data_IF_390275795776
#
_entry.id   IF_390275795776
#
_cell.length_a   1.000
_cell.length_b   1.000
_cell.length_c   1.000
_cell.angle_alpha   90.00
_cell.angle_beta   90.00
_cell.angle_gamma   90.00
#
_symmetry.space_group_name_H-M   'P 1'
#
loop_
_entity.id
_entity.type
_entity.pdbx_description
1 polymer ?
#
# COMPACT_ATOMS: atom_id res chain seq x y z
N UNK A 1 -6.14 -15.19 12.19
CA UNK A 1 -5.05 -14.44 10.82
C UNK A 1 -5.57 -13.17 10.29
N UNK A 2 -4.51 -12.76 10.29
CA UNK A 2 -4.43 -10.96 10.03
C UNK A 2 -4.91 -10.58 8.99
N UNK A 3 -5.65 -9.42 8.25
CA UNK A 3 -5.70 -9.22 6.68
C UNK A 3 -4.93 -7.84 6.77
N UNK A 4 -4.59 -7.17 6.22
CA UNK A 4 -3.84 -6.24 5.97
C UNK A 4 -4.60 -5.52 4.40
N UNK A 5 -5.66 -4.46 4.51
CA UNK A 5 -5.80 -3.85 3.78
C UNK A 5 -5.20 -2.55 2.96
N UNK A 6 -5.12 -2.43 1.82
CA UNK A 6 -4.52 -1.72 1.31
C UNK A 6 -4.62 -0.52 0.07
N UNK A 7 -4.96 0.75 0.14
CA UNK A 7 -4.87 1.68 -0.99
C UNK A 7 -3.99 2.88 -1.36
N UNK A 8 -4.23 3.50 -1.78
CA UNK A 8 -2.72 4.48 -2.43
C UNK A 8 -2.93 6.22 -2.27
N UNK A 9 -2.13 6.91 -2.63
CA UNK A 9 -2.38 8.37 -2.82
C UNK A 9 -1.42 8.52 -3.16
N UNK A 10 -1.44 9.77 -4.54
CA UNK A 10 -1.20 10.04 -5.61
C UNK A 10 -0.63 11.24 -5.55
N UNK A 11 0.17 12.00 -5.07
CA UNK A 11 0.68 13.62 -5.09
C UNK A 11 0.83 13.98 -6.73
N UNK A 12 -0.28 15.12 -6.90
CA UNK A 12 -0.28 15.98 -8.36
C UNK A 12 0.81 17.25 -8.20
N UNK A 13 1.61 17.74 -7.25
CA UNK A 13 2.13 18.92 -6.97
C UNK A 13 3.57 18.45 -6.30
N UNK A 14 4.59 18.82 -6.17
CA UNK A 14 5.79 18.70 -5.38
C UNK A 14 7.10 17.54 -6.25
N UNK A 15 7.21 16.30 -5.47
CA UNK A 15 8.11 15.87 -5.80
C UNK A 15 7.05 14.38 -6.49
N UNK A 16 5.62 14.66 -6.61
CA UNK A 16 4.35 13.57 -6.93
C UNK A 16 4.75 12.34 -5.92
N UNK A 17 4.80 12.51 -4.62
CA UNK A 17 4.81 11.42 -4.00
C UNK A 17 3.81 10.55 -3.63
N UNK A 18 4.03 9.41 -3.92
CA UNK A 18 3.31 8.24 -3.82
C UNK A 18 2.89 7.65 -3.09
N UNK A 19 1.97 7.53 -1.80
CA UNK A 19 1.73 6.82 -0.89
C UNK A 19 1.19 5.35 -0.55
N UNK A 20 1.35 4.44 -0.29
CA UNK A 20 0.59 3.17 -0.14
C UNK A 20 0.62 2.95 1.73
N UNK A 21 -1.34 3.02 1.80
CA UNK A 21 -0.89 2.43 3.06
C UNK A 21 -1.81 1.39 3.66
N UNK A 22 -1.59 0.76 4.83
CA UNK A 22 -2.06 -0.37 4.77
C UNK A 22 -2.68 -0.16 6.55
N UNK A 23 -4.12 -0.94 6.83
CA UNK A 23 -4.51 -1.16 7.93
C UNK A 23 -4.85 -2.54 8.36
N UNK A 24 -4.02 -3.26 8.85
CA UNK A 24 -3.69 -4.34 9.30
C UNK A 24 -4.94 -4.43 10.98
N UNK A 25 -5.30 -5.69 10.46
CA UNK A 25 -6.28 -6.52 12.07
C UNK A 25 -7.05 -8.13 11.51
N UNK A 26 -7.35 -8.39 13.06
CA UNK A 26 -8.05 -10.08 12.81
C UNK A 26 -9.02 -9.73 11.90
N UNK A 27 -9.29 -11.11 11.17
CA UNK A 27 -10.35 -11.45 9.98
C UNK A 27 -11.63 -11.20 11.45
N UNK A 28 -11.77 -11.48 12.10
CA UNK A 28 -13.31 -11.21 13.05
C UNK A 28 -13.59 -9.88 13.42
N UNK A 29 -12.27 -9.08 13.78
CA UNK A 29 -12.68 -7.53 14.04
C UNK A 29 -12.86 -6.65 12.50
N UNK A 30 -12.43 -7.11 11.28
CA UNK A 30 -12.94 -7.43 10.14
C UNK A 30 -14.08 -6.81 9.71
N UNK A 31 -14.85 -8.06 10.45
CA UNK A 31 -16.02 -8.61 10.22
C UNK A 31 -16.95 -7.38 10.82
N UNK A 32 -16.51 -7.40 11.80
CA UNK A 32 -17.19 -6.36 12.80
C UNK A 32 -17.69 -4.71 12.56
N UNK A 33 -16.14 -4.61 11.64
CA UNK A 33 -15.78 -3.15 11.58
C UNK A 33 -16.58 -3.07 9.83
N UNK A 34 -16.67 -3.92 9.04
CA UNK A 34 -17.39 -3.95 7.69
C UNK A 34 -18.78 -3.53 8.36
N UNK A 35 -19.32 -4.27 9.43
CA UNK A 35 -21.03 -4.31 10.14
C UNK A 35 -21.27 -2.52 10.27
N UNK A 36 -20.25 -1.56 11.05
CA UNK A 36 -19.96 -0.55 11.48
C UNK A 36 -20.26 0.44 10.22
N UNK A 37 -18.91 0.20 9.29
CA UNK A 37 -18.80 1.33 8.13
C UNK A 37 -20.30 0.96 7.25
N UNK A 38 -20.68 0.07 7.13
CA UNK A 38 -21.75 -0.37 6.02
C UNK A 38 -22.68 0.79 6.83
N UNK A 39 -23.32 0.81 7.56
CA UNK A 39 -23.78 1.43 8.50
C UNK A 39 -23.53 3.05 8.73
N UNK A 40 -22.82 3.67 8.37
CA UNK A 40 -22.36 4.54 8.42
C UNK A 40 -22.20 5.26 7.27
N UNK A 41 -21.97 4.49 6.46
CA UNK A 41 -22.62 5.14 4.98
C UNK A 41 -23.75 4.98 4.77
N UNK A 42 -24.35 4.05 4.85
CA UNK A 42 -25.99 4.20 5.00
C UNK A 42 -26.92 5.29 5.69
N UNK A 43 -25.84 5.48 6.58
CA UNK A 43 -26.60 7.43 7.83
C UNK A 43 -26.58 8.34 7.00
N UNK A 44 -28.05 9.02 6.91
CA UNK A 44 -28.50 10.49 6.04
C UNK A 44 -27.01 11.44 6.66
N UNK A 45 -26.31 12.00 4.89
CA UNK A 45 -26.78 12.00 4.01
C UNK A 45 -25.93 10.57 3.63
N UNK A 46 -26.82 9.68 2.74
CA UNK A 46 -26.40 8.62 2.46
C UNK A 46 -25.66 8.64 1.44
N UNK A 47 -24.34 7.72 1.17
CA UNK A 47 -23.33 7.17 0.11
C UNK A 47 -22.96 5.55 -0.22
N UNK A 48 -23.05 5.32 -1.62
CA UNK A 48 -22.80 3.99 -1.77
C UNK A 48 -21.03 3.62 -1.34
N UNK A 49 -20.54 4.28 -1.42
CA UNK A 49 -19.39 4.02 -0.95
C UNK A 49 -18.72 5.46 -0.60
N UNK A 50 -17.20 5.11 -0.17
CA UNK A 50 -16.29 6.58 0.33
C UNK A 50 -14.86 6.36 -0.25
N UNK A 51 -14.56 7.66 -1.03
CA UNK A 51 -13.15 8.06 -1.43
C UNK A 51 -13.19 9.32 -0.53
N UNK A 52 -11.85 9.39 -0.47
CA UNK A 52 -11.48 10.50 0.51
C UNK A 52 -11.17 11.83 -0.59
N UNK A 53 -10.62 11.72 -1.78
CA UNK A 53 -10.82 12.45 -2.75
C UNK A 53 -12.15 12.86 -3.47
N UNK A 54 -13.09 11.79 -2.71
CA UNK A 54 -14.42 12.73 -3.52
C UNK A 54 -15.10 13.19 -2.58
N UNK A 55 -14.64 12.88 -1.59
CA UNK A 55 -14.93 13.47 -0.26
C UNK A 55 -14.43 15.11 0.30
N UNK A 56 -13.19 15.32 -0.19
CA UNK A 56 -12.74 16.38 0.08
C UNK A 56 -13.27 17.01 -1.30
N UNK A 57 -13.45 16.95 -2.16
CA UNK A 57 -13.52 18.39 -3.52
C UNK A 57 -15.08 17.81 -3.38
N UNK A 58 -16.04 17.41 -2.59
CA UNK A 58 -17.53 17.21 -2.58
C UNK A 58 -18.46 17.08 -3.96
N UNK A 59 -17.46 15.86 -4.50
CA UNK A 59 -18.24 15.66 -6.11
C UNK A 59 -18.39 13.92 -5.65
N UNK A 60 -19.18 13.36 -6.94
CA UNK A 60 -19.56 12.21 -7.33
C UNK A 60 -20.34 11.54 -6.45
N UNK A 61 -20.02 10.64 -4.82
CA UNK A 61 -20.96 11.04 -3.43
C UNK A 61 -21.10 11.53 -3.05
N UNK A 62 -20.30 12.37 -2.53
CA UNK A 62 -20.27 13.64 -1.53
C UNK A 62 -21.01 14.50 -2.45
N UNK A 63 -21.75 14.88 -4.02
CA UNK A 63 -21.77 15.97 -4.45
C UNK A 63 -23.04 16.49 -3.87
N UNK A 64 -23.43 17.73 -3.68
CA UNK A 64 -24.32 18.16 -3.07
C UNK A 64 -24.43 18.31 -1.35
N UNK A 65 -23.28 17.80 -0.90
CA UNK A 65 -22.96 17.57 0.31
C UNK A 65 -22.80 19.52 1.25
N UNK A 66 -23.08 19.83 2.13
CA UNK A 66 -22.11 20.97 3.15
C UNK A 66 -21.08 20.17 3.22
N UNK A 67 -20.52 21.69 3.34
CA UNK A 67 -18.95 21.62 4.60
C UNK A 67 -18.92 20.29 5.89
N UNK A 68 -20.43 20.97 6.63
CA UNK A 68 -20.41 20.37 8.14
C UNK A 68 -20.80 19.02 7.58
N UNK A 69 -21.55 18.49 6.59
CA UNK A 69 -22.36 17.30 6.34
C UNK A 69 -21.06 16.33 5.86
N UNK A 70 -20.19 16.78 4.71
CA UNK A 70 -18.85 16.56 4.37
C UNK A 70 -17.65 15.70 5.62
N UNK A 71 -17.61 16.67 6.48
CA UNK A 71 -17.09 16.79 7.76
C UNK A 71 -17.22 15.68 9.09
N UNK A 72 -18.84 15.97 8.91
CA UNK A 72 -19.10 15.17 9.97
C UNK A 72 -19.51 13.73 9.39
N UNK A 73 -19.58 13.36 8.24
CA UNK A 73 -19.29 12.04 7.44
C UNK A 73 -18.16 11.24 7.76
N UNK A 74 -17.23 12.22 7.19
CA UNK A 74 -15.66 11.46 7.07
C UNK A 74 -15.12 11.30 8.92
N UNK A 75 -15.61 12.05 9.68
CA UNK A 75 -15.43 11.93 11.20
C UNK A 75 -15.79 10.60 11.58
N UNK A 76 -17.27 10.72 11.26
CA UNK A 76 -17.78 9.29 11.69
C UNK A 76 -17.39 8.05 11.45
N UNK A 77 -16.91 8.38 10.22
CA UNK A 77 -16.16 6.40 9.63
C UNK A 77 -14.65 6.79 10.04
N UNK A 78 -13.85 7.83 10.25
CA UNK A 78 -12.76 8.16 11.36
C UNK A 78 -12.56 7.11 12.50
N UNK A 79 -14.27 8.06 13.37
CA UNK A 79 -14.35 7.06 14.18
C UNK A 79 -14.42 5.49 14.25
N UNK A 80 -14.99 5.13 13.03
CA UNK A 80 -15.15 3.82 13.44
C UNK A 80 -13.67 3.15 13.17
N UNK A 81 -12.80 3.77 11.95
CA UNK A 81 -11.09 3.73 12.49
C UNK A 81 -11.05 3.15 13.89
N UNK A 82 -10.93 4.44 14.78
CA UNK A 82 -10.32 4.58 15.99
C UNK A 82 -10.55 3.35 17.16
N UNK A 83 -12.33 3.23 16.88
CA UNK A 83 -13.06 1.77 17.02
C UNK A 83 -12.37 0.54 17.11
N UNK A 84 -12.07 0.03 16.15
CA UNK A 84 -11.72 -1.21 15.70
C UNK A 84 -9.74 -1.11 16.00
N UNK A 85 -9.34 -0.20 16.02
CA UNK A 85 -7.76 -0.07 16.39
C UNK A 85 -7.01 -0.37 15.43
N UNK A 86 -7.12 -0.90 14.04
CA UNK A 86 -6.68 -1.72 13.11
C UNK A 86 -4.97 -0.94 13.57
N UNK A 87 -3.77 -2.03 13.32
CA UNK A 87 -2.65 -0.98 13.52
C UNK A 87 -2.40 -0.32 11.64
N UNK A 88 -1.75 0.30 11.76
CA UNK A 88 -1.12 0.97 10.56
C UNK A 88 0.31 1.02 9.81
N UNK A 89 0.64 0.38 8.90
CA UNK A 89 1.72 0.53 7.93
C UNK A 89 1.50 1.39 6.82
N UNK A 90 2.66 2.47 6.59
CA UNK A 90 2.73 3.19 5.13
C UNK A 90 3.84 3.26 4.69
N UNK A 91 4.12 3.22 3.31
CA UNK A 91 5.61 3.13 2.60
C UNK A 91 4.92 4.45 1.56
N UNK A 92 6.20 5.80 1.40
CA UNK A 92 6.15 6.54 0.29
C UNK A 92 7.34 6.73 -0.60
N UNK A 93 7.02 7.01 -1.38
CA UNK A 93 8.32 7.28 -2.26
C UNK A 93 8.04 8.84 -3.56
N UNK A 94 9.06 9.38 -3.50
CA UNK A 94 9.49 10.46 -4.76
C UNK A 94 9.17 9.93 -6.19
N UNK A 95 7.96 9.84 -6.82
CA UNK A 95 7.43 9.80 -8.06
C UNK A 95 8.34 10.25 -9.00
N UNK A 96 9.17 11.52 -9.19
CA UNK A 96 9.70 12.28 -9.85
C UNK A 96 11.05 11.66 -9.57
N UNK A 97 11.96 11.36 -8.16
CA UNK A 97 13.07 10.71 -8.26
C UNK A 97 12.97 9.52 -8.55
N UNK A 98 11.78 8.54 -8.43
CA UNK A 98 11.97 7.23 -8.91
C UNK A 98 12.16 7.22 -10.53
N UNK A 99 11.77 8.01 -11.16
CA UNK A 99 11.64 7.98 -12.43
C UNK A 99 12.68 8.66 -13.40
N UNK A 100 13.44 9.06 -12.59
CA UNK A 100 14.84 10.03 -12.56
C UNK A 100 16.12 8.71 -12.57
N UNK A 101 15.44 8.17 -11.19
CA UNK A 101 17.11 7.44 -10.85
C UNK A 101 16.62 5.15 -11.06
N UNK A 102 15.39 5.59 -11.21
CA UNK A 102 15.02 3.52 -11.12
C UNK A 102 14.85 3.46 -12.47
N UNK A 103 13.61 4.28 -13.10
CA UNK A 103 13.13 3.88 -14.58
C UNK A 103 14.39 3.50 -15.67
N UNK A 104 15.59 4.16 -15.88
CA UNK A 104 16.70 3.91 -16.55
C UNK A 104 17.42 2.81 -16.27
N UNK A 105 17.25 1.90 -15.01
CA UNK A 105 18.17 0.91 -14.85
C UNK A 105 17.61 0.04 -14.53
N UNK A 106 16.51 -0.12 -14.11
CA UNK A 106 15.58 -1.29 -13.61
C UNK A 106 14.82 -1.92 -15.16
N UNK A 107 14.58 -3.20 -15.02
CA UNK A 107 13.52 -4.15 -15.76
C UNK A 107 12.12 -3.25 -15.98
N UNK A 108 11.57 -3.47 -16.76
CA UNK A 108 9.98 -3.23 -17.47
C UNK A 108 9.18 -2.90 -16.10
N UNK A 109 8.78 -4.32 -15.59
CA UNK A 109 8.04 -4.57 -14.36
C UNK A 109 8.50 -3.65 -13.04
N UNK A 110 9.46 -3.23 -13.16
CA UNK A 110 10.04 -2.33 -11.78
C UNK A 110 9.94 -1.31 -12.35
N UNK A 111 10.22 -0.65 -13.76
CA UNK A 111 9.94 1.01 -13.37
C UNK A 111 8.40 1.54 -13.20
N UNK A 112 8.07 0.70 -12.46
CA UNK A 112 6.99 1.86 -11.79
C UNK A 112 7.06 1.73 -9.90
N UNK A 113 7.05 3.19 -9.68
CA UNK A 113 7.15 3.15 -7.83
C UNK A 113 6.17 2.04 -6.79
N UNK A 114 4.97 2.06 -7.75
CA UNK A 114 4.10 0.91 -6.88
C UNK A 114 4.96 -0.31 -7.07
N UNK A 115 5.46 -1.12 -7.82
CA UNK A 115 6.24 -2.02 -7.25
C UNK A 115 7.26 -1.90 -6.53
N UNK A 116 7.93 -1.59 -6.40
CA UNK A 116 8.62 -0.72 -5.13
C UNK A 116 8.07 -0.82 -3.85
N UNK A 117 6.55 0.16 -3.44
CA UNK A 117 5.87 0.48 -2.73
C UNK A 117 5.42 -0.76 -2.34
N UNK A 118 5.01 -1.62 -2.73
CA UNK A 118 4.25 -3.22 -2.80
C UNK A 118 5.69 -3.99 -1.67
N UNK A 119 6.48 -3.94 -2.22
CA UNK A 119 7.24 -4.47 -1.40
C UNK A 119 7.69 -4.27 -0.42
N UNK A 120 7.85 -2.49 -0.13
CA UNK A 120 8.22 -2.06 1.09
C UNK A 120 6.85 -2.30 2.27
N UNK A 121 5.53 -2.57 1.75
CA UNK A 121 4.41 -3.08 2.82
C UNK A 121 4.33 -4.52 2.98
N UNK A 122 4.76 -4.97 2.21
CA UNK A 122 4.87 -6.77 2.49
C UNK A 122 5.79 -7.26 3.26
N UNK A 123 6.84 -6.81 3.15
CA UNK A 123 8.18 -6.91 4.29
C UNK A 123 8.28 -6.05 5.55
N UNK A 124 7.26 -4.43 5.24
CA UNK A 124 6.84 -3.51 6.33
C UNK A 124 6.26 -4.45 7.43
N UNK A 125 5.30 -4.99 6.73
CA UNK A 125 4.52 -5.88 7.59
C UNK A 125 5.16 -6.96 8.63
N UNK A 126 5.71 -7.74 7.82
CA UNK A 126 6.56 -8.96 7.93
C UNK A 126 7.54 -8.68 9.56
N UNK A 127 7.97 -7.40 9.26
CA UNK A 127 9.15 -6.97 10.20
C UNK A 127 8.33 -6.13 11.03
N UNK A 128 6.99 -5.76 11.04
CA UNK A 128 6.25 -4.84 12.03
C UNK A 128 5.91 -6.12 12.98
N UNK A 129 5.42 -7.28 12.57
CA UNK A 129 4.90 -8.21 12.95
C UNK A 129 5.87 -9.40 13.85
N UNK A 130 7.40 -9.30 13.08
CA UNK A 130 8.58 -9.71 14.26
C UNK A 130 8.60 -8.75 15.80
N UNK A 131 9.01 -7.41 15.18
CA UNK A 131 9.14 -6.50 16.18
C UNK A 131 7.66 -6.34 17.32
N UNK A 132 6.74 -6.98 16.94
CA UNK A 132 5.78 -7.20 17.88
C UNK A 132 5.08 -8.64 18.33
N UNK A 133 6.35 -9.40 18.21
CA UNK A 133 6.08 -11.08 18.70
C UNK A 133 4.81 -11.68 17.97
N UNK A 134 4.25 -11.38 16.34
CA UNK A 134 3.17 -11.55 15.87
C UNK A 134 3.22 -12.78 15.08
N UNK A 135 2.98 -13.92 15.41
CA UNK A 135 3.21 -15.07 14.45
C UNK A 135 1.86 -15.37 13.86
N UNK A 136 0.79 -14.87 13.89
CA UNK A 136 0.22 -15.09 13.04
C UNK A 136 0.28 -14.55 11.18
N UNK A 137 -0.49 -15.38 10.15
CA UNK A 137 -0.47 -15.12 8.70
C UNK A 137 -1.02 -13.89 8.85
N UNK A 138 -0.59 -13.02 7.50
CA UNK A 138 -1.28 -11.94 7.25
C UNK A 138 -1.57 -11.98 5.88
N UNK A 139 -3.10 -11.69 5.16
CA UNK A 139 -3.22 -11.71 3.54
C UNK A 139 -2.98 -10.07 3.80
N UNK A 140 -2.90 -10.07 2.51
CA UNK A 140 -2.60 -9.14 1.97
C UNK A 140 -3.92 -8.13 0.54
N UNK A 141 -4.65 -7.22 0.91
CA UNK A 141 -6.02 -7.16 -0.37
C UNK A 141 -5.32 -5.53 -0.50
N UNK A 142 -4.76 -5.36 -1.61
CA UNK A 142 -5.14 -4.19 -2.67
C UNK A 142 -6.21 -3.65 -3.12
N UNK A 143 -6.74 -2.61 -3.56
CA UNK A 143 -7.34 -1.94 -4.17
C UNK A 143 -6.90 -2.32 -5.82
N UNK A 144 -7.73 -2.54 -6.53
CA UNK A 144 -7.68 -3.45 -7.92
C UNK A 144 -6.93 -2.29 -8.84
N UNK A 145 -7.70 -0.79 -8.38
CA UNK A 145 -7.03 0.51 -8.89
C UNK A 145 -5.35 0.98 -8.46
N UNK A 146 -4.82 0.18 -7.86
CA UNK A 146 -3.38 0.34 -7.32
C UNK A 146 -2.08 0.48 -7.92
N UNK A 147 -2.55 0.48 -9.21
CA UNK A 147 -1.11 1.09 -10.08
C UNK A 147 -0.71 -0.70 -10.71
N UNK A 148 -0.94 -1.40 -10.42
CA UNK A 148 -0.50 -2.93 -10.69
C UNK A 148 -1.79 -3.65 -11.36
N UNK A 149 -0.90 -4.49 -12.58
CA UNK A 149 -2.20 -4.99 -13.23
C UNK A 149 -2.45 -6.28 -12.38
N UNK A 150 -3.27 -7.00 -12.75
CA UNK A 150 -3.71 -8.62 -12.57
C UNK A 150 -3.05 -9.25 -12.59
N UNK A 151 -2.62 -9.18 -13.65
CA UNK A 151 -1.33 -10.35 -14.59
C UNK A 151 0.47 -10.05 -13.66
N UNK A 152 0.42 -9.21 -13.02
CA UNK A 152 1.70 -9.32 -12.49
C UNK A 152 1.32 -10.32 -10.70
N UNK A 153 -0.47 -10.56 -10.60
CA UNK A 153 -0.49 -11.51 -9.25
C UNK A 153 0.55 -12.59 -9.05
N UNK A 154 0.56 -13.72 -9.90
CA UNK A 154 0.99 -14.82 -9.71
C UNK A 154 2.28 -14.41 -9.53
N UNK A 155 3.36 -13.79 -9.71
CA UNK A 155 4.66 -13.09 -10.11
C UNK A 155 4.95 -12.71 -8.61
N UNK A 156 3.89 -11.72 -7.93
CA UNK A 156 3.49 -11.17 -6.72
C UNK A 156 3.81 -11.98 -5.48
N UNK A 157 3.02 -13.33 -5.76
CA UNK A 157 2.55 -14.20 -4.68
C UNK A 157 4.04 -15.37 -4.71
N UNK A 158 4.67 -15.24 -6.18
CA UNK A 158 5.22 -16.63 -6.02
C UNK A 158 6.62 -15.70 -5.49
N UNK A 159 7.21 -14.34 -5.55
CA UNK A 159 8.32 -13.71 -4.87
C UNK A 159 8.33 -13.93 -3.21
N UNK A 160 7.02 -13.78 -2.97
CA UNK A 160 6.78 -13.76 -1.71
C UNK A 160 6.90 -15.25 -1.06
N UNK A 161 6.45 -16.17 -1.97
CA UNK A 161 6.55 -17.23 -1.93
C UNK A 161 8.14 -18.14 -1.21
N UNK A 162 8.56 -17.85 -2.51
CA UNK A 162 10.36 -17.70 -2.45
C UNK A 162 11.11 -16.92 -1.51
N UNK A 163 10.77 -15.89 -0.96
CA UNK A 163 10.98 -15.09 0.15
C UNK A 163 10.97 -15.70 1.54
N UNK A 164 10.17 -16.61 1.37
CA UNK A 164 10.00 -17.60 2.84
C UNK A 164 11.28 -18.21 3.70
N UNK A 165 12.63 -18.32 3.14
CA UNK A 165 13.48 -19.29 3.35
C UNK A 165 13.60 -18.01 4.78
N UNK A 166 13.94 -16.77 4.35
CA UNK A 166 14.33 -15.63 5.67
C UNK A 166 12.95 -15.12 6.98
N UNK A 167 11.99 -15.37 6.02
CA UNK A 167 10.81 -14.52 6.60
C UNK A 167 9.51 -15.39 6.45
N UNK A 168 9.46 -16.51 6.42
CA UNK A 168 7.98 -17.39 5.85
C UNK A 168 7.27 -17.98 7.13
N UNK A 169 7.85 -17.97 8.14
CA UNK A 169 6.41 -17.82 9.60
C UNK A 169 5.57 -16.64 9.15
N UNK A 170 6.05 -15.76 8.85
CA UNK A 170 5.64 -14.23 8.77
C UNK A 170 4.72 -13.86 7.87
N UNK A 171 5.29 -13.80 6.67
CA UNK A 171 5.05 -13.48 5.46
C UNK A 171 4.46 -14.73 4.73
N UNK A 172 3.14 -15.18 5.41
CA UNK A 172 2.22 -16.66 4.88
C UNK A 172 1.03 -16.41 4.72
N UNK A 173 0.47 -15.18 4.36
CA UNK A 173 -0.70 -15.10 3.69
C UNK A 173 -0.66 -14.57 2.20
N UNK A 174 -1.87 -14.88 1.26
CA UNK A 174 -2.26 -14.32 -0.01
C UNK A 174 -1.55 -12.91 -0.02
N UNK A 175 -1.49 -13.04 -1.83
CA UNK A 175 -1.90 -11.76 -2.13
C UNK A 175 -3.07 -11.13 -3.10
N UNK A 176 -4.04 -10.50 -2.47
CA UNK A 176 -4.78 -10.20 -4.16
C UNK A 176 -5.53 -8.84 -3.93
N UNK A 177 -6.30 -8.38 -5.29
CA UNK A 177 -6.67 -7.24 -5.55
C UNK A 177 -8.30 -7.51 -5.54
N UNK A 178 -8.50 -6.42 -4.91
CA UNK A 178 -10.27 -6.64 -4.64
C UNK A 178 -10.53 -4.85 -5.33
N UNK A 179 -12.45 -4.82 -5.16
CA UNK A 179 -12.98 -3.50 -5.28
C UNK A 179 -13.31 -3.17 -4.17
N UNK A 180 -12.84 -1.80 -4.09
CA UNK A 180 -13.25 -1.12 -2.72
C UNK A 180 -14.93 -0.82 -2.56
N UNK A 181 -15.75 -1.21 -3.19
CA UNK A 181 -16.85 -1.20 -2.82
C UNK A 181 -17.65 -2.83 -2.39
N UNK A 182 -16.76 -3.80 -2.66
CA UNK A 182 -17.33 -5.23 -2.24
C UNK A 182 -16.09 -5.10 -0.83
N UNK A 183 -14.90 -4.75 -0.56
CA UNK A 183 -13.87 -4.69 0.62
C UNK A 183 -14.11 -3.32 0.92
N UNK A 184 -15.05 -3.25 1.83
CA UNK A 184 -15.10 -1.66 2.12
C UNK A 184 -14.18 -1.20 3.74
N UNK A 185 -13.11 -2.33 3.97
CA UNK A 185 -11.70 -1.69 4.49
C UNK A 185 -11.18 -1.19 3.85
N UNK A 186 -10.49 -1.66 2.37
CA UNK A 186 -10.06 -0.58 1.63
C UNK A 186 -10.54 1.47 1.87
N UNK A 187 -11.67 0.87 1.82
CA UNK A 187 -11.65 2.50 1.79
C UNK A 187 -11.81 3.16 3.13
N UNK A 188 -11.55 2.96 4.27
CA UNK A 188 -10.38 3.27 5.59
C UNK A 188 -8.87 3.43 5.45
N UNK A 189 -8.37 2.47 4.41
CA UNK A 189 -6.76 2.50 3.79
C UNK A 189 -6.63 3.78 3.11
N UNK A 190 -7.59 4.22 2.27
CA UNK A 190 -7.95 5.19 1.16
C UNK A 190 -7.88 6.46 2.12
N UNK A 191 -8.47 6.80 3.21
CA UNK A 191 -8.63 7.47 4.19
C UNK A 191 -7.36 8.25 4.69
N UNK A 192 -6.40 6.78 5.53
CA UNK A 192 -5.08 6.87 5.87
C UNK A 192 -4.39 7.48 4.85
N UNK A 193 -4.09 6.75 3.52
CA UNK A 193 -2.97 6.98 2.60
C UNK A 193 -3.37 8.51 2.27
N UNK A 194 -4.38 8.83 1.95
CA UNK A 194 -5.01 10.74 1.32
C UNK A 194 -4.35 11.29 2.44
N UNK A 195 -4.30 11.16 3.83
CA UNK A 195 -4.44 12.05 4.88
C UNK A 195 -2.78 12.11 5.21
N UNK A 196 -2.11 10.92 5.23
CA UNK A 196 -0.53 10.85 5.29
C UNK A 196 0.27 11.74 3.54
N UNK A 197 -0.64 11.48 2.40
CA UNK A 197 0.42 12.20 1.35
C UNK A 197 -0.27 14.06 1.56
N UNK A 198 -1.42 13.78 2.27
CA UNK A 198 -1.55 15.55 2.47
C UNK A 198 -0.82 16.29 3.28
N UNK A 199 -0.25 15.46 4.25
CA UNK A 199 0.39 15.95 5.49
C UNK A 199 1.47 16.04 4.84
N UNK A 200 1.77 15.18 4.40
CA UNK A 200 3.62 15.40 3.15
C UNK A 200 3.65 16.71 2.43
N UNK A 201 2.37 16.73 1.45
CA UNK A 201 1.87 17.78 0.66
C UNK A 201 1.94 19.28 1.64
N UNK A 202 1.81 19.17 2.86
CA UNK A 202 1.94 20.81 3.37
C UNK A 202 0.57 20.55 4.42
N UNK A 203 -0.34 21.46 4.60
CA UNK A 203 -0.95 22.01 5.61
C UNK A 203 -2.37 20.97 5.77
N UNK A 204 -2.91 20.24 6.10
CA UNK A 204 -4.29 19.44 6.38
C UNK A 204 -5.30 20.75 5.89
N UNK A 205 -6.58 20.37 4.50
CA UNK A 205 -7.42 21.55 4.56
C UNK A 205 -8.27 20.82 5.50
N UNK A 206 -9.32 22.04 5.61
CA UNK A 206 -10.25 22.29 6.99
C UNK A 206 -11.32 21.30 7.22
N UNK A 207 -11.42 20.57 8.17
CA UNK A 207 -12.43 19.39 7.94
C UNK A 207 -11.51 18.13 8.66
N UNK A 208 -10.04 17.88 8.46
CA UNK A 208 -9.40 17.08 8.22
C UNK A 208 -9.00 17.23 9.50
N UNK A 209 -9.15 18.29 10.74
CA UNK A 209 -8.19 18.32 12.17
C UNK A 209 -8.74 17.07 13.09
N UNK A 210 -7.89 16.49 13.74
CA UNK A 210 -7.57 15.46 14.37
C UNK A 210 -7.91 14.09 13.68
N UNK A 211 -7.94 14.02 12.53
CA UNK A 211 -8.30 12.76 11.73
C UNK A 211 -7.19 11.49 11.77
N UNK A 212 -6.37 12.26 11.71
CA UNK A 212 -4.59 11.22 12.14
C UNK A 212 -4.09 10.29 13.20
N UNK A 213 -4.78 11.31 14.12
CA UNK A 213 -5.43 11.04 15.62
C UNK A 213 -5.89 9.65 15.92
N UNK A 214 -7.05 9.68 15.05
CA UNK A 214 -8.49 8.63 15.02
C UNK A 214 -7.10 7.07 14.25
N UNK A 215 -6.70 7.47 13.24
CA UNK A 215 -6.07 6.74 12.33
C UNK A 215 -5.21 5.61 12.79
N UNK A 216 -4.40 6.66 13.85
CA UNK A 216 -2.86 6.24 13.90
C UNK A 216 -2.98 5.92 15.07
N UNK A 217 -1.87 4.48 15.61
CA UNK A 217 -2.11 4.41 17.10
C UNK A 217 -0.78 4.25 17.20
N UNK A 218 -0.20 5.32 17.97
CA UNK A 218 0.84 5.96 18.58
C UNK A 218 2.08 5.08 18.66
N UNK A 219 3.21 5.06 18.44
CA UNK A 219 4.32 3.77 19.00
C UNK A 219 4.23 2.00 18.53
N UNK A 220 2.82 2.03 17.72
CA UNK A 220 2.47 0.79 17.45
C UNK A 220 2.38 1.06 15.34
N UNK A 221 2.08 1.81 14.91
CA UNK A 221 2.22 2.08 13.41
C UNK A 221 3.70 2.24 13.51
N UNK A 222 3.74 1.67 11.80
CA UNK A 222 5.19 1.91 10.70
C UNK A 222 5.40 2.95 9.87
N UNK A 223 6.37 2.95 9.50
CA UNK A 223 6.00 3.34 7.99
C UNK A 223 7.95 3.00 7.43
N UNK A 224 8.03 3.27 5.89
CA UNK A 224 8.77 3.39 5.25
C UNK A 224 9.03 4.38 4.22
N UNK A 225 9.69 6.12 4.70
CA UNK A 225 9.63 6.84 3.48
C UNK A 225 11.35 6.10 2.44
N UNK A 226 10.75 6.02 1.40
CA UNK A 226 11.90 6.03 0.10
C UNK A 226 12.28 6.92 -0.28
N UNK A 227 13.73 7.16 0.23
CA UNK A 227 14.49 8.62 0.26
C UNK A 227 15.23 8.20 -0.73
N UNK A 228 15.62 9.76 -1.75
CA UNK A 228 16.63 9.59 -3.04
C UNK A 228 17.81 8.98 -2.75
N UNK A 229 18.26 8.63 -1.56
CA UNK A 229 19.72 8.04 -1.51
C UNK A 229 19.66 6.49 -1.39
N UNK A 230 18.25 6.12 -0.74
CA UNK A 230 17.80 4.56 -1.39
C UNK A 230 17.69 4.16 -2.28
N UNK A 231 17.14 5.33 -2.82
CA UNK A 231 17.04 5.11 -4.36
C UNK A 231 18.07 4.89 -5.27
N UNK A 232 18.85 5.60 -4.94
CA UNK A 232 20.39 5.55 -5.82
C UNK A 232 20.96 4.41 -5.47
N UNK A 233 20.86 3.89 -4.07
CA UNK A 233 21.61 2.25 -3.76
C UNK A 233 20.70 1.62 -4.79
N UNK A 234 19.49 1.04 -4.95
CA UNK A 234 18.66 0.12 -5.83
C UNK A 234 18.94 0.74 -7.48
N UNK A 235 19.08 1.85 -7.42
CA UNK A 235 19.62 2.29 -8.81
C UNK A 235 20.87 1.58 -9.44
N UNK A 236 21.95 1.35 -8.53
CA UNK A 236 23.14 0.45 -8.27
C UNK A 236 23.22 -0.42 -8.29
N UNK A 237 22.33 -1.09 -7.70
CA UNK A 237 21.77 -2.56 -7.61
C UNK A 237 21.66 -3.16 -8.94
N UNK A 238 20.71 -2.27 -9.50
CA UNK A 238 20.29 -2.66 -11.05
C UNK A 238 21.26 -3.33 -12.12
N UNK A 239 21.97 -1.94 -11.80
CA UNK A 239 23.20 -1.48 -12.63
C UNK A 239 23.97 -2.50 -13.07
N UNK A 240 24.38 -3.69 -11.57
CA UNK A 240 25.15 -4.76 -11.27
C UNK A 240 24.52 -6.04 -12.53
N UNK A 241 23.41 -6.09 -12.60
CA UNK A 241 22.52 -7.02 -13.15
C UNK A 241 22.55 -6.63 -14.70
N UNK A 242 23.30 -7.70 -15.22
CA UNK A 242 23.53 -8.01 -16.76
C UNK A 242 22.54 -7.65 -17.64
N UNK A 243 22.11 -6.84 -18.56
CA UNK A 243 20.63 -6.09 -19.26
C UNK A 243 19.69 -6.05 -18.55
N UNK A 244 19.41 -5.78 -17.43
CA UNK A 244 18.13 -5.46 -16.82
C UNK A 244 17.72 -4.38 -17.04
N UNK A 245 18.42 -3.23 -17.82
CA UNK A 245 17.64 -2.12 -18.40
C UNK A 245 16.83 -2.48 -19.73
N UNK A 246 17.20 -3.40 -20.16
CA UNK A 246 16.93 -3.93 -21.43
C UNK A 246 15.82 -4.96 -21.78
N UNK A 247 15.47 -5.31 -20.69
CA UNK A 247 14.29 -6.36 -19.96
C UNK A 247 12.86 -5.32 -20.58
N UNK A 248 12.51 -5.23 -22.06
CA UNK A 248 11.24 -4.04 -22.27
C UNK A 248 9.80 -5.27 -22.22
N UNK A 249 8.79 -4.63 -22.70
CA UNK A 249 7.65 -4.98 -22.22
C UNK A 249 7.34 -6.69 -22.44
N UNK A 250 8.06 -6.65 -23.76
CA UNK A 250 7.94 -8.21 -24.24
C UNK A 250 8.81 -9.16 -23.94
N UNK A 251 9.99 -8.82 -24.01
CA UNK A 251 11.25 -9.20 -23.27
C UNK A 251 10.43 -9.93 -22.00
N UNK A 252 9.68 -9.15 -20.97
CA UNK A 252 8.96 -9.40 -19.90
C UNK A 252 7.94 -10.26 -19.74
N UNK A 253 7.18 -10.58 -20.93
CA UNK A 253 6.63 -11.23 -21.13
C UNK A 253 6.85 -12.50 -21.53
N UNK A 254 7.62 -12.50 -21.88
CA UNK A 254 8.38 -13.82 -22.83
C UNK A 254 8.94 -14.45 -21.46
N UNK A 255 9.45 -14.21 -20.32
CA UNK A 255 9.99 -14.82 -19.32
C UNK A 255 9.15 -15.09 -18.00
N UNK A 256 7.77 -14.38 -18.31
CA UNK A 256 6.72 -14.51 -17.50
C UNK A 256 6.04 -16.39 -17.24
N UNK A 257 6.04 -17.11 -18.17
CA UNK A 257 6.25 -18.74 -18.50
C UNK A 257 7.04 -19.52 -17.68
N UNK A 258 8.37 -18.76 -18.24
CA UNK A 258 9.86 -19.05 -17.37
C UNK A 258 9.99 -19.07 -15.83
N UNK A 259 9.39 -18.09 -15.53
CA UNK A 259 9.23 -17.54 -13.94
C UNK A 259 8.17 -18.29 -12.92
N UNK A 260 7.13 -18.66 -13.88
CA UNK A 260 5.73 -19.67 -13.28
C UNK A 260 6.37 -21.01 -12.57
N UNK A 261 7.78 -21.46 -13.32
CA UNK A 261 8.47 -22.71 -12.57
C UNK A 261 9.06 -22.34 -11.17
N UNK A 262 8.94 -21.36 -10.45
CA UNK A 262 9.87 -20.94 -9.71
C UNK A 262 11.53 -20.30 -9.79
N UNK A 263 11.69 -19.77 -10.70
CA UNK A 263 12.70 -18.78 -11.29
C UNK A 263 12.54 -17.42 -10.58
N UNK A 264 11.34 -17.05 -9.51
CA UNK A 264 11.23 -15.83 -9.19
C UNK A 264 12.63 -15.28 -8.48
N UNK A 265 12.86 -16.15 -7.60
CA UNK A 265 14.19 -16.37 -6.68
C UNK A 265 15.18 -15.14 -7.31
N UNK A 266 15.39 -15.34 -8.27
CA UNK A 266 16.85 -15.16 -9.02
C UNK A 266 16.56 -13.62 -9.02
N UNK A 267 15.22 -13.00 -9.12
CA UNK A 267 14.62 -11.60 -9.78
C UNK A 267 14.73 -10.93 -8.24
N UNK A 268 14.03 -12.12 -7.20
CA UNK A 268 13.91 -11.51 -5.77
C UNK A 268 15.17 -11.37 -5.06
N UNK A 269 16.44 -12.42 -5.27
CA UNK A 269 17.65 -11.89 -4.32
C UNK A 269 18.32 -10.78 -5.27
N UNK A 270 18.19 -10.63 -6.44
CA UNK A 270 18.72 -9.44 -7.01
C UNK A 270 18.09 -7.88 -6.60
N UNK A 271 16.56 -7.93 -6.08
CA UNK A 271 15.89 -6.88 -5.80
C UNK A 271 16.26 -6.83 -4.48
N UNK A 272 16.16 -7.88 -3.56
CA UNK A 272 16.88 -7.72 -2.41
C UNK A 272 18.56 -7.16 -2.03
N UNK A 273 19.29 -8.04 -3.00
CA UNK A 273 20.41 -7.12 -3.55
C UNK A 273 20.26 -6.10 -3.45
N UNK A 274 19.59 -5.80 -4.00
CA UNK A 274 19.85 -4.25 -4.60
C UNK A 274 19.32 -3.44 -3.19
N UNK A 275 18.95 -3.63 -2.40
CA UNK A 275 18.31 -2.90 -1.05
C UNK A 275 17.18 -3.09 -1.22
N UNK A 276 16.27 -3.79 -1.76
CA UNK A 276 14.93 -3.13 -1.58
C UNK A 276 14.51 -3.62 -0.70
N UNK A 277 14.91 -3.54 0.68
CA UNK A 277 15.23 -4.25 1.87
C UNK A 277 15.77 -5.34 1.87
N UNK A 278 16.55 -5.86 3.15
CA UNK A 278 17.90 -6.38 2.92
C UNK A 278 17.90 -7.31 3.66
N UNK A 279 18.93 -8.59 3.67
CA UNK A 279 19.39 -9.61 4.29
C UNK A 279 18.88 -8.82 6.19
N UNK A 280 18.90 -9.69 6.95
CA UNK A 280 19.20 -9.69 8.20
C UNK A 280 20.74 -9.89 8.54
N UNK A 281 21.53 -9.31 9.52
CA UNK A 281 23.06 -9.57 9.38
C UNK A 281 23.85 -10.60 8.83
#
# INVERSE_FOLDING_TARGET
MLRAYIDDSVSNTGDRRLVLAALIQSEATWAAFEVDWRRALAEPPAIGYFKMAEAQNRRDQFKGFSEKERNRKVHALADIVARHAPWGFHASVSTTDYRELIEPAAPFPMRTPYFLLFYAIVFGVARMHEALSVSEPCDFIFDQHSGLDKKTLPMLNDMIATSSGSWGGQISGSVRFADDKDEVAIQASDLLAWLIRREGDGQLPPGCDGLMDKLVIYGVNRFADVDRAWLEQISAGFSEIPRANSIDKQGWREMIPIWEGGHAKALNDAVIAAGLYPPED
#
